data_IF_611339756420
#
_entry.id   IF_611339756420
#
_cell.length_a   1.000
_cell.length_b   1.000
_cell.length_c   1.000
_cell.angle_alpha   90.00
_cell.angle_beta   90.00
_cell.angle_gamma   90.00
#
_symmetry.space_group_name_H-M   'P 1'
#
loop_
_entity.id
_entity.type
_entity.pdbx_description
1 polymer ?
#
# COMPACT_ATOMS: atom_id res chain seq x y z
N UNK A 1 -5.08 15.46 -4.01
CA UNK A 1 -3.69 15.21 -3.89
C UNK A 1 -3.31 14.65 -2.31
N UNK A 2 -3.35 13.26 -2.47
CA UNK A 2 -3.23 13.11 -0.46
C UNK A 2 -1.56 12.21 -0.64
N UNK A 3 -0.66 12.60 0.58
CA UNK A 3 0.44 11.82 0.67
C UNK A 3 0.35 10.10 1.09
N UNK A 4 0.43 9.74 0.37
CA UNK A 4 0.19 8.20 1.05
C UNK A 4 1.55 7.29 1.25
N UNK A 5 1.68 6.43 2.07
CA UNK A 5 3.23 6.14 2.35
C UNK A 5 2.84 4.69 2.89
N UNK A 6 3.23 3.58 2.24
CA UNK A 6 2.48 2.25 2.89
C UNK A 6 4.20 1.46 3.06
N UNK A 7 4.14 1.24 3.94
CA UNK A 7 5.32 0.53 4.63
C UNK A 7 5.05 -1.04 4.89
N UNK A 8 5.53 -1.73 4.02
CA UNK A 8 5.47 -3.42 4.48
C UNK A 8 6.59 -3.96 4.80
N UNK A 9 6.93 -4.68 5.85
CA UNK A 9 8.01 -4.87 7.09
C UNK A 9 7.89 -6.57 7.29
N UNK A 10 8.08 -7.69 6.20
CA UNK A 10 7.69 -8.98 6.55
C UNK A 10 6.16 -9.07 6.83
N UNK A 11 5.70 -9.80 7.68
CA UNK A 11 3.76 -9.48 7.54
C UNK A 11 3.28 -8.64 8.09
N UNK A 12 4.41 -7.44 8.38
CA UNK A 12 3.19 -6.24 9.42
C UNK A 12 3.91 -5.27 8.02
N UNK A 13 2.34 -4.67 7.82
CA UNK A 13 1.64 -3.32 6.44
C UNK A 13 1.09 -2.49 7.56
N UNK A 14 1.94 -0.92 7.02
CA UNK A 14 1.21 -0.19 8.01
C UNK A 14 0.92 1.22 6.95
N UNK A 15 0.19 1.86 6.86
CA UNK A 15 -0.53 3.09 5.85
C UNK A 15 -0.37 4.19 6.53
N UNK A 16 -0.10 5.42 5.91
CA UNK A 16 -0.46 6.90 6.37
C UNK A 16 -0.89 7.44 4.90
N UNK A 17 -1.89 8.11 5.49
CA UNK A 17 -3.16 9.15 4.45
C UNK A 17 -2.36 10.79 4.82
N UNK A 18 -1.36 11.56 4.40
CA UNK A 18 -1.41 13.04 5.01
C UNK A 18 -0.43 12.98 6.44
N UNK A 19 0.43 11.92 6.26
CA UNK A 19 0.75 11.43 7.72
C UNK A 19 0.07 11.14 8.95
N UNK A 20 -1.38 11.03 8.90
CA UNK A 20 -2.02 10.32 9.86
C UNK A 20 -1.78 8.53 9.56
N UNK A 21 -1.69 8.09 10.60
CA UNK A 21 -1.54 6.55 11.05
C UNK A 21 -2.94 5.74 10.46
N UNK A 22 -3.29 5.23 9.48
CA UNK A 22 -4.41 4.54 9.25
C UNK A 22 -4.83 2.77 9.38
N UNK A 23 -3.84 2.47 9.07
CA UNK A 23 -3.30 0.94 9.05
C UNK A 23 -2.41 0.71 10.08
N UNK A 24 -2.44 -0.16 10.61
CA UNK A 24 -1.16 -0.84 11.43
C UNK A 24 -1.58 -3.04 11.76
N UNK A 25 -1.21 -3.23 10.40
CA UNK A 25 -1.67 -4.48 10.28
C UNK A 25 -0.57 -6.10 10.56
N UNK A 26 -0.90 -7.09 10.95
CA UNK A 26 0.17 -8.34 10.60
C UNK A 26 -0.59 -9.11 10.26
N UNK A 27 -0.28 -9.66 9.32
CA UNK A 27 -1.15 -10.98 8.57
C UNK A 27 -0.29 -12.07 9.23
N UNK A 28 -1.67 -12.97 10.08
CA UNK A 28 -1.83 -13.86 10.64
C UNK A 28 -1.13 -15.23 10.19
N UNK A 29 -2.29 -14.90 8.39
CA UNK A 29 -2.34 -16.39 8.34
C UNK A 29 -0.79 -16.54 7.37
N UNK A 30 -0.20 -17.45 7.63
CA UNK A 30 1.09 -18.03 6.60
C UNK A 30 1.04 -18.33 5.17
N UNK A 31 0.08 -18.72 5.12
CA UNK A 31 -0.04 -18.92 3.69
C UNK A 31 -0.53 -18.01 2.45
N UNK A 32 -0.79 -17.21 3.43
CA UNK A 32 -0.73 -15.56 2.53
C UNK A 32 0.58 -15.10 1.35
N UNK A 33 0.53 -14.88 0.09
CA UNK A 33 1.93 -14.44 -0.15
C UNK A 33 2.88 -13.59 0.10
N UNK A 34 3.75 -13.23 0.71
CA UNK A 34 4.87 -12.45 0.93
C UNK A 34 5.25 -11.41 -0.04
N UNK A 35 5.09 -11.99 -1.60
CA UNK A 35 6.12 -11.09 -2.81
C UNK A 35 4.65 -11.38 -3.48
N UNK A 36 4.49 -10.04 -4.67
CA UNK A 36 4.02 -10.10 -5.68
C UNK A 36 4.70 -8.65 -6.18
N UNK A 37 3.30 -8.30 -6.98
CA UNK A 37 3.49 -6.75 -8.10
C UNK A 37 2.78 -5.92 -7.50
N UNK A 38 2.99 -4.81 -7.21
CA UNK A 38 2.24 -3.37 -7.38
C UNK A 38 1.56 -2.88 -8.35
N UNK A 39 0.48 -2.20 -8.33
CA UNK A 39 0.06 -1.69 -9.09
C UNK A 39 -1.30 -1.14 -8.76
N UNK A 40 -1.44 -0.23 -9.09
CA UNK A 40 -2.80 0.71 -8.88
C UNK A 40 -4.19 0.38 -9.32
N UNK A 41 -5.47 0.11 -8.67
CA UNK A 41 -6.50 -0.59 -9.00
C UNK A 41 -7.16 1.10 -9.00
N UNK A 42 -8.34 1.00 -10.08
CA UNK A 42 -9.40 1.80 -10.60
C UNK A 42 -10.92 1.21 -9.76
N UNK A 43 -11.61 1.02 -9.24
CA UNK A 43 -12.72 0.05 -9.23
C UNK A 43 -13.70 0.23 -10.05
N UNK A 44 -13.79 -0.94 -10.81
CA UNK A 44 -15.18 -0.96 -11.89
C UNK A 44 -16.57 -0.59 -11.70
N UNK A 45 -17.60 0.46 -12.10
CA UNK A 45 -18.79 0.64 -11.60
C UNK A 45 -18.72 1.80 -12.37
N UNK A 46 -19.67 2.95 -11.98
CA UNK A 46 -20.23 3.92 -12.66
C UNK A 46 -18.85 4.58 -12.74
N UNK A 47 -18.28 5.65 -13.86
CA UNK A 47 -17.46 6.32 -14.20
C UNK A 47 -16.51 7.09 -13.20
N UNK A 48 -15.22 6.72 -13.26
CA UNK A 48 -14.41 6.86 -12.21
C UNK A 48 -13.12 7.73 -12.56
N UNK A 49 -12.82 8.72 -12.18
CA UNK A 49 -10.78 8.60 -12.92
C UNK A 49 -10.19 9.29 -11.74
N UNK A 50 -9.08 8.23 -11.40
CA UNK A 50 -8.36 8.69 -10.05
C UNK A 50 -6.81 8.76 -10.70
N UNK A 51 -5.71 10.21 -10.29
CA UNK A 51 -4.46 10.60 -10.33
C UNK A 51 -3.77 10.05 -9.91
N UNK A 52 -2.30 9.72 -10.39
CA UNK A 52 -1.36 9.20 -9.29
C UNK A 52 0.21 10.00 -10.13
N UNK A 53 1.01 10.86 -8.95
CA UNK A 53 1.67 11.19 -9.09
C UNK A 53 2.96 10.63 -8.19
N UNK A 54 4.12 10.58 -8.27
CA UNK A 54 5.18 10.50 -7.45
C UNK A 54 5.24 9.01 -6.79
N UNK A 55 5.19 8.08 -7.33
CA UNK A 55 4.96 6.68 -7.17
C UNK A 55 6.54 6.20 -7.22
N UNK A 56 6.67 6.00 -6.02
CA UNK A 56 8.61 5.37 -5.90
C UNK A 56 8.79 4.30 -4.86
N UNK A 57 9.32 3.12 -5.27
CA UNK A 57 10.02 2.29 -4.10
C UNK A 57 10.78 3.14 -3.76
N UNK A 58 10.94 1.77 -2.48
CA UNK A 58 12.46 2.10 -1.77
C UNK A 58 12.33 0.32 -0.85
N UNK A 59 12.91 -0.44 -1.00
CA UNK A 59 13.21 -1.70 -0.34
C UNK A 59 13.48 -1.01 0.93
N UNK A 60 13.02 -1.85 1.58
CA UNK A 60 13.58 -1.73 3.17
C UNK A 60 14.82 -2.98 3.43
N UNK A 61 16.31 -1.83 4.07
CA UNK A 61 17.59 -2.86 4.61
C UNK A 61 17.01 -3.76 5.56
N UNK A 62 18.23 -4.36 5.20
CA UNK A 62 17.75 -5.52 6.61
C UNK A 62 18.20 -5.17 7.79
#
# INVERSE_FOLDING_TARGET
WNDYRIRCEGDRIQLWINDEKTVDYTESDADIPRAGIIAVQVHSGAPMEAWYRGLRLKLLNE
#
